data_IF_801879776763
#
_entry.id   IF_801879776763
#
_cell.length_a   1.000
_cell.length_b   1.000
_cell.length_c   1.000
_cell.angle_alpha   90.00
_cell.angle_beta   90.00
_cell.angle_gamma   90.00
#
_symmetry.space_group_name_H-M   'P 1'
#
loop_
_entity.id
_entity.type
_entity.pdbx_description
1 polymer ?
#
# COMPACT_ATOMS: atom_id res chain seq x y z
N UNK A 1 0.03 16.78 -22.49
CA UNK A 1 -0.65 17.92 -22.61
C UNK A 1 -1.31 17.20 -21.09
N UNK A 2 -0.72 17.53 -19.88
CA UNK A 2 -0.63 17.36 -18.53
C UNK A 2 -1.97 18.15 -18.33
N UNK A 3 -3.21 17.13 -18.10
CA UNK A 3 -4.60 18.50 -17.64
C UNK A 3 -4.40 18.20 -16.29
N UNK A 4 -4.19 19.37 -15.69
CA UNK A 4 -4.17 19.65 -14.64
C UNK A 4 -5.94 19.74 -13.37
N UNK A 5 -5.72 18.38 -12.92
CA UNK A 5 -7.05 17.88 -12.53
C UNK A 5 -7.10 17.94 -10.44
N UNK A 6 -7.42 19.24 -9.94
CA UNK A 6 -6.99 19.87 -8.82
C UNK A 6 -8.36 18.84 -8.60
N UNK A 7 -9.66 18.84 -8.30
CA UNK A 7 -10.51 18.34 -7.89
C UNK A 7 -10.27 16.81 -7.63
N UNK A 8 -9.81 16.25 -8.82
CA UNK A 8 -9.74 14.84 -8.26
C UNK A 8 -8.51 14.42 -7.69
N UNK A 9 -7.27 15.25 -7.93
CA UNK A 9 -5.90 14.82 -7.17
C UNK A 9 -6.30 15.33 -5.33
N UNK A 10 -7.23 16.24 -5.08
CA UNK A 10 -8.00 16.67 -3.89
C UNK A 10 -8.36 15.54 -3.51
N UNK A 11 -9.57 14.56 -4.08
CA UNK A 11 -10.35 13.74 -3.88
C UNK A 11 -9.48 12.55 -3.07
N UNK A 12 -9.08 12.02 -4.28
CA UNK A 12 -7.37 11.26 -4.14
C UNK A 12 -7.40 11.48 -2.65
N UNK A 13 -6.55 12.47 -2.66
CA UNK A 13 -5.50 12.85 -1.16
C UNK A 13 -6.52 12.43 0.15
N UNK A 14 -7.91 13.13 -0.19
CA UNK A 14 -8.73 13.00 1.00
C UNK A 14 -9.25 11.81 1.66
N UNK A 15 -9.27 10.74 0.57
CA UNK A 15 -9.17 9.50 0.52
C UNK A 15 -8.51 8.78 1.21
N UNK A 16 -7.11 8.85 0.67
CA UNK A 16 -5.90 7.93 1.54
C UNK A 16 -5.65 8.51 2.44
N UNK A 17 -5.70 10.11 3.14
CA UNK A 17 -5.69 10.44 4.25
C UNK A 17 -6.82 9.73 4.94
N UNK A 18 -7.42 9.77 4.88
CA UNK A 18 -8.70 9.40 5.86
C UNK A 18 -8.90 7.51 6.30
N UNK A 19 -8.63 7.12 4.69
CA UNK A 19 -8.05 5.52 5.21
C UNK A 19 -6.95 5.39 6.07
N UNK A 20 -5.74 6.48 6.01
CA UNK A 20 -4.92 6.30 6.89
C UNK A 20 -5.32 6.73 8.20
N UNK A 21 -6.30 7.96 8.66
CA UNK A 21 -6.70 8.24 9.77
C UNK A 21 -7.79 7.05 10.68
N UNK A 22 -8.17 6.62 9.58
CA UNK A 22 -9.51 5.56 9.89
C UNK A 22 -8.67 3.77 10.59
N UNK A 23 -7.06 3.46 9.87
CA UNK A 23 -6.54 3.09 10.60
C UNK A 23 -6.01 3.03 12.28
N UNK A 24 -5.25 3.82 11.89
CA UNK A 24 -4.82 4.57 12.67
C UNK A 24 -5.94 4.70 14.47
N UNK A 25 -7.58 5.41 14.38
CA UNK A 25 -8.21 5.11 15.09
C UNK A 25 -8.87 4.23 15.76
N UNK A 26 -8.77 2.89 14.65
CA UNK A 26 -9.64 1.71 15.10
C UNK A 26 -8.46 0.60 15.17
N UNK A 27 -7.33 0.68 14.95
CA UNK A 27 -6.24 -0.61 15.13
C UNK A 27 -4.96 0.15 15.89
N UNK A 28 -4.66 1.46 16.08
CA UNK A 28 -3.66 2.13 16.82
C UNK A 28 -2.77 1.99 15.90
N UNK A 29 -2.55 1.64 14.61
CA UNK A 29 -1.55 1.70 13.62
C UNK A 29 -1.16 2.52 12.81
N UNK A 30 0.13 2.93 12.44
CA UNK A 30 -0.09 3.56 11.20
C UNK A 30 0.13 3.32 10.17
N UNK A 31 -0.25 3.17 8.53
CA UNK A 31 -0.27 2.55 8.16
C UNK A 31 0.91 2.27 6.96
N UNK A 32 1.79 1.53 7.52
CA UNK A 32 3.19 1.15 6.46
C UNK A 32 2.90 -0.41 5.81
N UNK A 33 2.58 -0.61 4.75
CA UNK A 33 1.98 -1.19 3.88
C UNK A 33 3.27 -2.42 4.45
N UNK A 34 4.73 -2.54 4.01
CA UNK A 34 5.79 -2.91 4.06
C UNK A 34 5.38 -3.84 5.77
N UNK A 35 5.13 -3.23 6.40
CA UNK A 35 5.46 -3.40 8.01
C UNK A 35 4.19 -4.41 8.53
N UNK A 36 2.96 -4.02 7.72
CA UNK A 36 1.91 -5.08 8.04
C UNK A 36 2.26 -6.01 7.62
N UNK A 37 2.13 -6.41 5.81
CA UNK A 37 2.41 -6.99 5.00
C UNK A 37 3.98 -8.14 5.64
N UNK A 38 4.88 -7.93 6.27
CA UNK A 38 5.87 -8.89 7.28
C UNK A 38 5.37 -9.03 7.67
N UNK A 39 4.39 -8.13 9.02
CA UNK A 39 3.45 -8.76 10.12
C UNK A 39 2.86 -9.97 9.94
N UNK A 40 2.18 -10.33 8.73
CA UNK A 40 1.63 -11.44 8.45
C UNK A 40 2.69 -12.86 8.72
N UNK A 41 3.83 -12.76 8.64
CA UNK A 41 4.59 -13.66 8.20
C UNK A 41 5.24 -13.77 10.45
N UNK A 42 5.00 -12.37 10.43
CA UNK A 42 6.24 -12.77 12.12
C UNK A 42 5.22 -13.12 13.16
N UNK A 43 4.19 -12.15 13.34
CA UNK A 43 3.32 -12.49 14.27
C UNK A 43 2.61 -13.64 14.86
N UNK A 44 2.56 -14.05 15.79
CA UNK A 44 1.79 -14.75 15.70
C UNK A 44 0.24 -14.93 16.66
N UNK A 45 -0.40 -14.12 16.52
CA UNK A 45 -1.29 -13.80 17.32
C UNK A 45 -2.78 -13.58 16.19
N UNK A 46 -3.60 -14.38 16.59
CA UNK A 46 -4.81 -14.80 15.19
C UNK A 46 -5.20 -13.21 15.16
N UNK A 47 -5.50 -12.39 16.38
CA UNK A 47 -6.21 -10.86 15.88
C UNK A 47 -5.15 -10.38 14.98
N UNK A 48 -3.78 -10.16 15.60
CA UNK A 48 -2.64 -9.61 14.69
C UNK A 48 -3.40 -9.94 13.55
N UNK A 49 -2.75 -11.21 12.89
CA UNK A 49 -2.68 -11.46 11.55
C UNK A 49 -4.56 -11.31 10.62
N UNK A 50 -4.95 -11.56 11.37
CA UNK A 50 -6.60 -10.89 11.09
C UNK A 50 -6.47 -9.57 10.34
N UNK A 51 -6.52 -8.82 11.26
CA UNK A 51 -6.82 -7.23 10.48
C UNK A 51 -5.91 -7.01 9.47
N UNK A 52 -4.35 -7.21 9.86
CA UNK A 52 -3.35 -6.95 8.11
C UNK A 52 -3.51 -8.02 7.55
N UNK A 53 -4.01 -9.34 7.39
CA UNK A 53 -4.60 -9.90 6.34
C UNK A 53 -6.09 -9.14 5.67
N UNK A 54 -6.76 -8.61 6.22
CA UNK A 54 -7.84 -8.16 5.60
C UNK A 54 -7.55 -6.80 5.16
N UNK A 55 -6.14 -5.80 5.97
CA UNK A 55 -5.96 -4.77 5.19
C UNK A 55 -5.08 -5.17 3.81
N UNK A 56 -4.15 -6.42 3.80
CA UNK A 56 -3.38 -6.89 2.37
C UNK A 56 -4.42 -6.94 1.31
N UNK A 57 -5.86 -7.54 1.45
CA UNK A 57 -7.24 -8.37 1.14
C UNK A 57 -7.62 -6.83 0.53
N UNK A 58 -8.07 -5.75 0.84
CA UNK A 58 -8.40 -4.38 0.65
C UNK A 58 -7.61 -4.29 -0.30
N UNK A 59 -6.25 -3.60 -0.13
CA UNK A 59 -5.31 -3.20 -1.01
C UNK A 59 -5.38 -3.86 -2.39
N UNK A 60 -5.81 -5.50 -2.50
CA UNK A 60 -5.62 -6.24 -3.77
C UNK A 60 -6.94 -6.01 -4.56
N UNK A 61 -7.88 -6.18 -3.37
CA UNK A 61 -9.35 -6.26 -4.04
C UNK A 61 -9.51 -4.44 -4.72
N UNK A 62 -9.15 -3.82 -4.38
CA UNK A 62 -8.94 -2.45 -4.21
C UNK A 62 -7.85 -2.46 -5.56
N UNK A 63 -7.33 -2.79 -5.81
CA UNK A 63 -6.12 -2.86 -7.05
C UNK A 63 -6.72 -3.82 -8.32
N UNK A 64 -7.33 -4.77 -7.98
CA UNK A 64 -8.43 -5.18 -9.34
C UNK A 64 -9.54 -5.00 -9.50
N UNK A 65 -10.51 -4.00 -8.67
CA UNK A 65 -11.74 -3.23 -9.38
C UNK A 65 -11.27 -2.07 -9.55
N UNK A 66 -9.67 -1.24 -9.56
CA UNK A 66 -9.13 -0.54 -10.31
C UNK A 66 -9.21 -0.69 -11.76
N UNK A 67 -8.30 -2.15 -11.95
CA UNK A 67 -8.11 -2.70 -13.37
C UNK A 67 -9.61 -2.70 -13.86
N UNK A 68 -10.75 -3.29 -13.25
CA UNK A 68 -12.00 -3.80 -13.45
C UNK A 68 -12.52 -2.62 -14.38
N UNK A 69 -13.03 -1.62 -13.72
CA UNK A 69 -13.39 -0.13 -14.36
C UNK A 69 -12.10 0.64 -14.84
N UNK A 70 -11.35 0.93 -14.47
CA UNK A 70 -10.09 1.54 -15.60
C UNK A 70 -9.11 0.96 -15.97
N UNK A 71 -9.51 -0.11 -16.77
CA UNK A 71 -8.36 -1.09 -17.40
C UNK A 71 -7.52 -0.55 -18.17
N UNK A 72 -7.24 0.51 -19.12
CA UNK A 72 -6.74 1.74 -19.74
C UNK A 72 -5.30 2.43 -18.69
N UNK A 73 -5.68 2.35 -17.49
CA UNK A 73 -5.12 3.18 -16.58
C UNK A 73 -3.98 2.08 -15.45
N UNK A 74 -4.10 0.98 -15.82
CA UNK A 74 -3.17 0.32 -15.34
C UNK A 74 -2.35 -0.39 -16.45
N UNK A 75 -1.40 0.51 -16.56
CA UNK A 75 0.03 -0.54 -17.36
C UNK A 75 0.56 -1.14 -17.09
N UNK A 76 0.77 -2.59 -17.09
CA UNK A 76 1.97 -3.51 -16.84
C UNK A 76 3.35 -3.32 -16.61
N UNK A 77 4.10 -3.21 -15.62
CA UNK A 77 5.83 -3.25 -15.87
C UNK A 77 5.94 -3.97 -17.16
N UNK A 78 6.99 -2.70 -17.88
CA UNK A 78 7.67 -3.59 -18.94
C UNK A 78 8.97 -4.18 -18.09
N UNK A 79 9.09 -5.03 -17.53
CA UNK A 79 10.10 -5.29 -16.49
C UNK A 79 9.90 -6.88 -16.74
N UNK A 80 11.29 -7.37 -16.89
CA UNK A 80 11.20 -9.02 -16.81
C UNK A 80 10.89 -9.55 -15.33
N UNK A 81 10.88 -10.63 -14.81
CA UNK A 81 10.37 -11.16 -13.53
C UNK A 81 11.39 -11.40 -12.88
N UNK A 82 12.50 -11.59 -13.58
CA UNK A 82 13.75 -11.61 -13.17
C UNK A 82 13.87 -10.24 -12.25
N UNK A 83 14.05 -9.02 -13.19
CA UNK A 83 13.77 -7.62 -12.36
C UNK A 83 13.04 -7.46 -11.86
N UNK A 84 11.61 -7.90 -11.15
CA UNK A 84 10.87 -7.29 -10.79
C UNK A 84 11.26 -8.29 -9.29
N UNK A 85 11.53 -9.71 -9.07
CA UNK A 85 11.76 -10.13 -8.22
C UNK A 85 13.12 -9.29 -7.83
N UNK A 86 14.14 -8.92 -7.90
CA UNK A 86 15.59 -8.16 -7.39
C UNK A 86 15.06 -6.80 -6.76
N UNK A 87 13.66 -6.49 -7.65
CA UNK A 87 13.58 -5.12 -7.44
C UNK A 87 12.98 -5.07 -6.12
N UNK A 88 11.80 -6.27 -6.23
CA UNK A 88 10.99 -6.85 -5.00
C UNK A 88 12.19 -6.85 -3.16
N UNK A 89 12.94 -7.71 -3.74
CA UNK A 89 14.04 -7.98 -2.81
C UNK A 89 14.58 -6.21 -2.12
N UNK A 90 15.30 -6.13 -2.74
CA UNK A 90 15.39 -4.94 -2.63
C UNK A 90 14.59 -3.67 -1.88
N UNK A 91 13.66 -3.49 -2.41
CA UNK A 91 12.83 -3.13 -2.10
C UNK A 91 12.60 -2.95 -0.67
N UNK A 92 12.49 -4.75 -0.43
CA UNK A 92 12.00 -5.09 1.24
C UNK A 92 12.97 -5.43 2.02
N UNK A 93 14.39 -5.20 1.39
CA UNK A 93 15.25 -5.05 2.21
C UNK A 93 15.71 -3.56 2.66
N UNK A 94 15.57 -2.68 1.73
CA UNK A 94 15.33 -1.12 1.89
C UNK A 94 14.44 -0.50 3.07
N UNK A 95 13.24 -1.21 3.07
CA UNK A 95 12.15 -0.58 3.43
C UNK A 95 12.60 -0.92 5.16
N UNK A 96 12.93 -1.98 5.56
CA UNK A 96 13.91 -2.46 6.66
C UNK A 96 14.99 -1.69 7.88
N UNK A 97 15.82 -1.41 6.43
CA UNK A 97 16.93 -1.10 6.82
C UNK A 97 16.88 0.83 7.33
N UNK A 98 15.64 1.25 6.29
CA UNK A 98 14.99 2.45 6.53
C UNK A 98 14.06 2.67 7.52
N UNK A 99 13.99 1.27 8.39
CA UNK A 99 12.52 1.80 9.58
C UNK A 99 11.14 2.07 9.27
N UNK A 100 10.72 1.88 7.55
CA UNK A 100 9.92 2.30 7.03
C UNK A 100 9.82 2.30 5.19
N UNK A 101 8.92 2.51 4.84
CA UNK A 101 8.10 2.54 3.44
C UNK A 101 7.60 3.73 2.93
N UNK A 102 7.30 3.84 1.38
CA UNK A 102 6.69 5.37 1.07
C UNK A 102 5.71 5.43 1.92
N UNK A 103 4.66 4.56 2.37
CA UNK A 103 3.15 4.57 2.99
C UNK A 103 3.48 5.58 4.16
N UNK A 104 4.18 5.14 5.21
CA UNK A 104 5.08 5.01 6.11
C UNK A 104 5.22 6.28 6.28
N UNK A 105 6.29 7.01 5.78
CA UNK A 105 6.90 7.86 5.95
C UNK A 105 6.83 8.78 5.06
N UNK A 106 6.27 8.63 3.93
CA UNK A 106 5.79 9.49 3.13
C UNK A 106 4.13 10.14 3.06
N UNK A 107 2.97 9.42 3.40
CA UNK A 107 2.31 9.56 3.70
C UNK A 107 1.63 10.02 5.05
N UNK A 108 2.03 9.20 6.23
CA UNK A 108 1.76 9.08 7.41
C UNK A 108 2.57 9.60 8.29
N UNK A 109 3.91 10.14 8.11
CA UNK A 109 5.13 10.35 8.79
C UNK A 109 5.04 12.08 8.46
#
# INVERSE_FOLDING_TARGET
MEHFTPLASTLGGLLIGLAAALLLLTNGRIAGVSGIAGGLLTESTTRERGWRAMFVAGLLIGGLVSGLVAPTSITAADASTATLIAAGLLVGLGTRLGSGCTSGHGVCG
#
